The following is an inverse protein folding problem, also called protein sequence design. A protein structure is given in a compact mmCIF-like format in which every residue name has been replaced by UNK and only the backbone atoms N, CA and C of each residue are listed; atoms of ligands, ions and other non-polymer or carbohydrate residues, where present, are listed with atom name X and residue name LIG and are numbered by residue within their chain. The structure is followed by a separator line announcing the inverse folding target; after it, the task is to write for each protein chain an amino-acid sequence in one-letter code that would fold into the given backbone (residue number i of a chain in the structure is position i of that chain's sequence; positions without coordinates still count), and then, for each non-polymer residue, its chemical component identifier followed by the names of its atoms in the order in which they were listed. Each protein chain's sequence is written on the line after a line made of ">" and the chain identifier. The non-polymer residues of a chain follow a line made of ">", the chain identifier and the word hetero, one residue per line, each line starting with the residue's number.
data_IF_116462514095
#
_entry.id   IF_116462514095
#
_cell.length_a   1.000
_cell.length_b   1.000
_cell.length_c   1.000
_cell.angle_alpha   90.00
_cell.angle_beta   90.00
_cell.angle_gamma   90.00
#
_symmetry.space_group_name_H-M   'P 1'
#
loop_
_entity.id
_entity.type
_entity.pdbx_description
1 polymer ?
#
# COMPACT_ATOMS: atom_id res chain seq x y z
N UNK A 1 -7.00 12.66 9.35
CA UNK A 1 -6.00 12.78 10.20
C UNK A 1 -4.78 12.88 9.17
N UNK A 2 -3.36 13.43 9.37
CA UNK A 2 -2.64 13.50 8.61
C UNK A 2 -1.23 12.78 9.30
N UNK A 3 -0.45 11.95 8.77
CA UNK A 3 0.87 11.71 8.89
C UNK A 3 2.00 12.57 8.21
N UNK A 4 1.52 12.82 7.52
CA UNK A 4 2.32 13.98 6.26
C UNK A 4 1.42 14.83 5.77
N UNK A 5 2.00 16.47 5.38
CA UNK A 5 1.06 17.15 4.80
C UNK A 5 0.30 16.63 3.32
N UNK A 6 0.95 15.19 2.72
CA UNK A 6 0.49 14.88 1.24
C UNK A 6 0.05 13.49 1.88
N UNK A 7 -0.26 13.58 2.68
CA UNK A 7 -0.60 11.98 2.99
C UNK A 7 -1.67 11.71 4.18
N UNK A 8 -3.05 11.66 3.68
CA UNK A 8 -4.03 11.09 4.56
C UNK A 8 -4.58 9.61 5.21
N UNK A 9 -4.95 8.98 6.00
CA UNK A 9 -6.07 7.96 5.73
C UNK A 9 -7.74 7.87 6.01
N UNK A 10 -8.37 7.41 5.87
CA UNK A 10 -9.80 7.26 5.26
C UNK A 10 -10.55 7.63 6.90
N UNK A 11 -9.35 6.49 7.73
CA UNK A 11 -10.57 6.01 9.53
C UNK A 11 -8.83 5.97 10.37
N UNK A 12 -9.29 6.14 11.93
CA UNK A 12 -8.25 5.75 12.83
C UNK A 12 -7.84 4.74 12.44
N UNK A 13 -8.45 3.66 11.83
CA UNK A 13 -8.12 2.12 12.31
C UNK A 13 -6.37 2.25 11.02
N UNK A 14 -7.04 2.24 9.79
CA UNK A 14 -6.01 3.03 8.52
C UNK A 14 -4.80 3.47 9.16
N UNK A 15 -4.56 4.40 10.08
CA UNK A 15 -3.89 5.36 10.56
C UNK A 15 -2.83 4.32 11.35
N UNK A 16 -3.32 3.49 12.63
CA UNK A 16 -2.95 2.43 13.15
C UNK A 16 -1.85 1.33 12.54
N UNK A 17 -2.69 0.85 11.76
CA UNK A 17 -2.73 -0.10 10.58
C UNK A 17 -0.95 0.39 10.06
N UNK A 18 -0.85 1.42 9.34
CA UNK A 18 0.09 2.33 8.85
C UNK A 18 1.78 2.38 9.71
N UNK A 19 1.38 2.84 11.55
CA UNK A 19 1.94 2.48 11.98
C UNK A 19 2.87 1.11 12.91
N UNK A 20 2.21 0.08 12.23
CA UNK A 20 2.30 -1.35 12.40
C UNK A 20 3.86 -1.83 12.00
N UNK A 21 4.41 -2.75 12.79
CA UNK A 21 5.56 -3.49 11.88
C UNK A 21 5.20 -4.62 11.17
N UNK A 22 3.57 -4.92 10.53
CA UNK A 22 3.18 -5.90 9.99
C UNK A 22 3.21 -5.10 8.52
N UNK A 23 3.16 -3.98 8.52
CA UNK A 23 3.12 -3.14 7.02
C UNK A 23 4.62 -2.83 6.51
N UNK A 24 4.57 -3.22 5.51
CA UNK A 24 5.94 -3.63 4.82
C UNK A 24 6.60 -2.44 4.81
N UNK A 25 8.01 -1.97 4.87
CA UNK A 25 8.49 -0.94 5.24
C UNK A 25 8.59 -0.13 3.83
N UNK A 26 9.61 -0.99 2.89
CA UNK A 26 9.53 -0.97 1.07
C UNK A 26 7.83 -0.24 0.88
N UNK A 27 6.68 -0.75 1.20
CA UNK A 27 5.49 -0.69 0.87
C UNK A 27 5.20 1.28 1.48
N UNK A 28 5.94 1.48 2.92
CA UNK A 28 5.77 2.52 2.96
C UNK A 28 6.28 3.82 2.76
N UNK A 29 7.43 3.46 1.98
CA UNK A 29 8.72 4.07 1.28
C UNK A 29 7.66 4.43 -0.61
N UNK A 30 7.12 3.43 -0.90
CA UNK A 30 5.83 3.54 -1.96
C UNK A 30 5.01 4.58 -2.08
N UNK A 31 4.31 4.54 -0.60
CA UNK A 31 3.07 5.22 -0.26
C UNK A 31 3.10 6.55 -0.22
N UNK A 32 4.33 6.44 0.28
CA UNK A 32 4.74 8.13 0.36
C UNK A 32 4.97 9.21 -0.69
N UNK A 33 6.36 8.32 -1.55
CA UNK A 33 6.63 8.64 -2.80
C UNK A 33 5.35 8.91 -3.52
N UNK A 34 4.20 8.09 -4.08
CA UNK A 34 3.12 8.31 -4.37
C UNK A 34 1.77 9.37 -3.43
N UNK A 35 1.95 9.45 -2.73
CA UNK A 35 1.31 10.53 -1.87
C UNK A 35 1.97 12.24 -2.38
N UNK A 36 3.30 11.85 -2.46
CA UNK A 36 3.87 13.10 -2.70
C UNK A 36 3.86 13.33 -4.30
N UNK A 37 3.82 12.44 -4.93
CA UNK A 37 3.13 12.60 -6.59
C UNK A 37 2.04 13.19 -6.98
N UNK A 38 1.15 12.65 -5.94
CA UNK A 38 -0.57 13.14 -6.07
C UNK A 38 -0.78 14.38 -5.81
N UNK A 39 0.54 14.83 -4.66
CA UNK A 39 -0.21 15.76 -3.91
C UNK A 39 0.41 17.11 -4.86
N UNK A 40 1.75 17.01 -6.34
CA UNK A 40 1.92 17.88 -6.78
C UNK A 40 1.33 17.96 -7.67
N UNK A 41 0.42 16.82 -8.45
CA UNK A 41 -0.04 17.22 -9.51
C UNK A 41 -1.70 16.71 -9.48
N UNK A 42 -2.29 17.23 -8.12
CA UNK A 42 -3.89 17.34 -8.15
C UNK A 42 -4.28 18.27 -7.03
N UNK A 43 -2.90 18.59 -6.45
CA UNK A 43 -3.50 20.11 -5.22
C UNK A 43 -4.27 19.59 -4.37
N UNK A 44 -4.13 18.10 -3.38
CA UNK A 44 -4.43 17.43 -2.56
C UNK A 44 -3.90 16.16 -1.98
N UNK A 45 -3.96 15.91 -0.92
CA UNK A 45 -3.56 14.82 0.20
C UNK A 45 -3.97 13.30 -0.65
N UNK A 46 -3.31 12.65 -0.60
CA UNK A 46 -3.22 11.40 -1.27
C UNK A 46 -4.16 10.27 -0.22
N UNK A 47 -5.09 9.56 -0.39
CA UNK A 47 -6.18 9.12 0.62
C UNK A 47 -5.60 7.55 0.93
N UNK A 48 -5.00 6.97 1.76
CA UNK A 48 -5.26 5.66 2.08
C UNK A 48 -6.67 5.44 2.46
N UNK A 49 -6.81 4.30 2.12
CA UNK A 49 -8.27 3.62 2.16
C UNK A 49 -8.39 2.12 2.63
N UNK A 50 -7.37 1.71 2.47
CA UNK A 50 -6.67 0.04 2.97
C UNK A 50 -5.35 -0.46 2.78
N UNK A 51 -5.12 -0.64 3.96
CA UNK A 51 -3.44 -1.42 4.31
C UNK A 51 -3.60 -3.13 4.47
N UNK A 52 -4.08 -3.32 6.05
CA UNK A 52 -4.61 -4.74 6.14
C UNK A 52 -5.89 -4.83 5.82
N UNK A 53 -5.89 -6.61 5.38
CA UNK A 53 -7.10 -7.24 5.75
C UNK A 53 -7.10 -8.52 5.79
N UNK A 54 -7.88 -8.67 7.07
CA UNK A 54 -8.09 -9.98 7.14
C UNK A 54 -8.99 -11.49 6.32
N UNK A 55 -8.23 -12.11 6.30
CA UNK A 55 -8.83 -13.27 5.57
C UNK A 55 -10.50 -13.06 4.80
N UNK A 56 -11.04 -12.93 6.33
CA UNK A 56 -12.92 -12.54 6.18
C UNK A 56 -13.22 -11.31 5.73
N UNK A 57 -12.40 -10.39 5.58
CA UNK A 57 -12.40 -9.25 5.14
C UNK A 57 -12.41 -9.45 3.39
N UNK A 58 -11.30 -9.95 3.32
CA UNK A 58 -10.99 -10.30 1.74
C UNK A 58 -11.55 -11.06 1.58
N UNK A 59 -12.44 -12.25 2.07
CA UNK A 59 -13.64 -13.19 1.35
C UNK A 59 -14.27 -12.69 1.32
N UNK A 60 -15.39 -11.61 2.14
CA UNK A 60 -16.07 -10.78 1.77
C UNK A 60 -16.27 -9.48 0.49
N UNK A 61 -15.00 -9.22 0.20
CA UNK A 61 -14.68 -8.13 -1.09
C UNK A 61 -15.32 -9.46 -2.23
N UNK A 62 -14.22 -10.40 -2.22
CA UNK A 62 -14.00 -11.34 -3.47
C UNK A 62 -14.55 -12.77 -3.21
N UNK A 63 -16.15 -13.45 -2.71
CA UNK A 63 -16.97 -14.36 -2.61
C UNK A 63 -16.24 -15.50 -3.67
N UNK A 64 -16.12 -15.33 -4.61
CA UNK A 64 -15.87 -16.44 -5.61
C UNK A 64 -14.33 -16.51 -5.37
N UNK A 65 -13.42 -15.56 -5.03
CA UNK A 65 -11.56 -16.35 -4.95
C UNK A 65 -11.56 -17.37 -4.43
N UNK A 66 -11.42 -18.71 -5.13
CA UNK A 66 -10.98 -19.71 -4.65
C UNK A 66 -9.92 -19.80 -4.30
N UNK A 67 -8.86 -19.07 -2.91
CA UNK A 67 -7.66 -19.60 -2.79
C UNK A 67 -6.32 -18.78 -2.69
N UNK A 68 -6.22 -17.84 -3.37
CA UNK A 68 -5.52 -16.59 -3.59
C UNK A 68 -5.82 -15.63 -2.46
N UNK A 69 -4.57 -15.94 -1.51
CA UNK A 69 -4.19 -14.77 -0.57
C UNK A 69 -3.80 -13.25 -0.75
N UNK A 70 -4.53 -12.53 -0.54
CA UNK A 70 -4.33 -10.83 -0.92
C UNK A 70 -3.11 -10.56 -0.15
N UNK A 71 -2.03 -9.58 -0.68
CA UNK A 71 -1.19 -9.11 -0.20
C UNK A 71 -1.70 -7.89 0.52
N UNK A 72 -2.72 -7.85 0.93
CA UNK A 72 -3.01 -6.59 2.33
C UNK A 72 -3.01 -8.02 3.04
N UNK A 73 -3.20 -8.88 3.11
CA UNK A 73 -3.56 -10.01 4.09
C UNK A 73 -1.30 -10.35 5.09
N UNK A 74 -1.15 -9.55 3.92
CA UNK A 74 0.71 -9.89 4.53
C UNK A 74 1.32 -8.51 4.75
N UNK A 75 0.49 -7.24 5.01
CA UNK A 75 0.51 -6.19 4.68
C UNK A 75 2.07 -5.64 3.72
N UNK A 76 1.58 -6.12 2.56
CA UNK A 76 2.33 -5.65 1.28
C UNK A 76 1.39 -4.59 -0.06
N UNK A 77 0.59 -4.69 0.52
CA UNK A 77 -0.16 -3.98 -0.21
C UNK A 77 -0.98 -2.61 0.54
N UNK A 78 -1.06 -1.59 -0.04
CA UNK A 78 -2.24 -0.66 -0.19
C UNK A 78 -2.96 -0.03 -1.03
N UNK A 79 -4.38 0.49 -0.61
CA UNK A 79 -5.28 1.29 -1.46
C UNK A 79 -5.34 2.60 -1.50
N UNK A 80 -4.83 3.24 -2.24
CA UNK A 80 -5.48 5.15 -2.22
C UNK A 80 -6.55 5.99 -2.77
N UNK A 81 -7.31 6.56 -2.81
CA UNK A 81 -8.33 6.98 -3.55
C UNK A 81 -7.98 8.12 -4.52
N UNK A 82 -8.56 7.77 -6.10
CA UNK A 82 -8.28 8.21 -6.88
C UNK A 82 -9.55 9.47 -7.30
N UNK A 83 -10.58 9.24 -6.71
CA UNK A 83 -11.62 10.20 -6.83
C UNK A 83 -11.80 11.47 -7.14
N UNK A 84 -10.27 12.15 -6.82
CA UNK A 84 -10.34 13.78 -6.88
C UNK A 84 -9.47 13.20 -8.19
N UNK A 85 -9.37 12.54 -8.92
CA UNK A 85 -8.20 12.55 -10.35
C UNK A 85 -9.06 11.98 -11.46
N UNK A 86 -9.01 12.88 -12.69
CA UNK A 86 -9.67 12.19 -14.10
C UNK A 86 -8.77 10.32 -14.12
N UNK A 87 -9.24 10.15 -15.25
CA UNK A 87 -9.21 8.43 -15.50
C UNK A 87 -7.50 8.77 -16.01
N UNK A 88 -6.99 9.86 -17.03
CA UNK A 88 -6.15 10.00 -17.58
C UNK A 88 -4.98 10.18 -16.46
N UNK A 89 -4.83 10.97 -15.40
CA UNK A 89 -4.23 11.18 -14.34
C UNK A 89 -4.49 10.27 -13.53
N UNK A 90 -5.33 9.29 -13.28
CA UNK A 90 -5.24 8.03 -12.66
C UNK A 90 -3.81 6.68 -12.68
N UNK A 91 -4.40 6.95 -14.18
CA UNK A 91 -3.14 5.99 -14.61
C UNK A 91 -1.64 6.11 -14.89
N UNK A 92 -1.80 7.71 -15.50
CA UNK A 92 -0.64 8.36 -15.56
C UNK A 92 0.40 8.11 -13.64
N UNK A 93 -0.55 8.18 -12.81
CA UNK A 93 0.05 8.03 -11.60
C UNK A 93 0.31 6.45 -11.13
N UNK A 94 -0.31 5.60 -11.76
CA UNK A 94 0.42 4.22 -11.64
C UNK A 94 1.44 4.06 -12.48
N UNK A 95 1.93 4.66 -13.78
CA UNK A 95 2.16 4.57 -15.00
C UNK A 95 4.06 5.23 -14.35
N UNK A 96 3.96 5.97 -13.45
CA UNK A 96 4.94 7.26 -12.98
C UNK A 96 5.07 5.86 -11.53
N UNK A 97 4.68 5.20 -10.39
CA UNK A 97 5.22 4.53 -9.84
C UNK A 97 6.02 3.18 -10.29
N UNK A 98 5.19 2.81 -11.32
CA UNK A 98 5.84 1.62 -12.30
C UNK A 98 7.15 2.13 -12.40
N UNK A 99 7.35 2.76 -13.41
CA UNK A 99 8.61 3.40 -13.59
C UNK A 99 9.31 3.45 -12.64
N UNK A 100 9.10 4.00 -11.21
CA UNK A 100 9.86 4.14 -10.61
C UNK A 100 10.44 3.45 -9.32
N UNK A 101 9.62 2.31 -9.66
CA UNK A 101 9.42 0.97 -8.51
C UNK A 101 9.62 -0.43 -9.10
N UNK A 102 10.22 -1.05 -9.12
CA UNK A 102 10.10 -2.18 -9.80
C UNK A 102 9.71 -3.59 -8.76
N UNK A 103 8.65 -4.10 -9.35
CA UNK A 103 7.55 -5.00 -8.40
C UNK A 103 8.87 -6.67 -8.66
N UNK A 104 9.10 -6.75 -6.91
CA UNK A 104 10.02 -7.76 -6.71
C UNK A 104 9.25 -9.18 -6.72
N UNK A 105 8.78 -9.90 -7.51
CA UNK A 105 8.31 -11.16 -7.61
C UNK A 105 7.66 -11.84 -8.90
N UNK A 106 6.51 -12.34 -8.88
CA UNK A 106 6.14 -13.18 -10.75
C UNK A 106 6.62 -12.24 -11.41
N UNK A 107 6.99 -12.38 -12.58
CA UNK A 107 7.33 -11.90 -14.03
C UNK A 107 5.51 -11.12 -13.97
N UNK A 108 5.53 -9.97 -15.01
CA UNK A 108 4.25 -9.69 -15.51
C UNK A 108 3.55 -9.37 -14.26
N UNK A 109 3.53 -8.97 -13.32
CA UNK A 109 2.64 -8.35 -11.90
C UNK A 109 3.67 -6.89 -11.97
N UNK A 110 2.65 -5.85 -11.50
CA UNK A 110 3.07 -4.60 -11.37
C UNK A 110 3.31 -4.25 -9.80
N UNK A 111 4.05 -3.05 -9.36
CA UNK A 111 3.96 -1.53 -8.30
C UNK A 111 2.61 -1.33 -8.03
N UNK A 112 2.18 -0.71 -8.92
CA UNK A 112 0.90 -0.43 -8.93
C UNK A 112 -0.05 -0.81 -10.05
N UNK A 113 -1.58 -0.43 -9.69
CA UNK A 113 -2.14 -0.57 -10.87
C UNK A 113 -3.56 -0.09 -10.34
N UNK A 114 -4.45 0.80 -11.55
CA UNK A 114 -5.60 1.11 -11.23
C UNK A 114 -6.61 0.16 -11.67
N UNK A 115 -7.28 -0.34 -10.31
CA UNK A 115 -8.54 -0.91 -10.43
C UNK A 115 -9.72 -0.87 -10.39
N UNK A 116 -11.04 -1.09 -9.77
CA UNK A 116 -12.57 -1.08 -9.89
C UNK A 116 -12.86 -2.62 -9.47
N UNK A 117 -13.30 -2.62 -7.87
CA UNK A 117 -13.44 -3.94 -7.17
C UNK A 117 -14.61 -4.02 -6.64
N UNK A 118 -15.36 -4.72 -7.75
CA UNK A 118 -16.84 -5.53 -7.41
C UNK A 118 -17.83 -4.13 -7.09
N UNK A 119 -17.39 -3.03 -8.24
CA UNK A 119 -18.45 -1.83 -8.15
C UNK A 119 -18.68 -0.77 -6.67
N UNK A 120 -16.87 -0.98 -5.71
CA UNK A 120 -16.78 0.02 -4.98
C UNK A 120 -16.00 1.12 -5.24
N UNK A 121 -16.22 1.46 -6.42
CA UNK A 121 -15.44 2.36 -7.21
C UNK A 121 -14.30 2.34 -7.43
N UNK A 122 -13.46 2.61 -8.22
CA UNK A 122 -11.88 2.85 -8.99
C UNK A 122 -11.28 3.51 -7.92
N UNK A 123 -9.74 2.70 -7.73
CA UNK A 123 -8.81 3.40 -6.96
C UNK A 123 -7.46 2.62 -7.25
N UNK A 124 -6.43 3.30 -6.87
CA UNK A 124 -5.01 2.86 -7.08
C UNK A 124 -4.48 1.44 -5.86
N UNK A 125 -4.35 0.64 -6.38
CA UNK A 125 -3.70 -0.30 -5.95
C UNK A 125 -1.98 -0.13 -5.71
N UNK A 126 -1.48 -0.28 -4.69
CA UNK A 126 0.21 -0.35 -4.66
C UNK A 126 0.15 -1.40 -3.88
N UNK A 127 1.73 -2.05 -4.47
CA UNK A 127 1.99 -3.59 -3.34
C UNK A 127 3.53 -3.94 -3.86
N UNK A 128 3.93 -4.30 -2.57
CA UNK A 128 5.26 -4.65 -2.92
C UNK A 128 6.02 -6.37 -3.38
N UNK A 129 6.62 -6.63 -4.21
CA UNK A 129 6.56 -8.12 -4.16
C UNK A 129 7.04 -9.01 -3.28
N UNK A 130 6.62 -10.41 -2.99
CA UNK A 130 7.45 -11.43 -2.07
C UNK A 130 9.14 -11.43 -1.88
N UNK A 131 9.59 -10.97 -2.74
CA UNK A 131 10.89 -11.25 -3.36
C UNK A 131 11.64 -9.52 -2.15
N UNK A 132 10.63 -8.79 -1.88
CA UNK A 132 10.95 -7.24 -1.33
C UNK A 132 11.56 -8.04 0.41
N UNK A 133 13.13 -7.92 0.27
CA UNK A 133 13.50 -7.82 1.42
C UNK A 133 12.68 -6.90 3.04
N UNK A 134 12.60 -7.18 4.26
CA UNK A 134 12.58 -6.59 5.24
C UNK A 134 13.93 -5.84 5.70
N UNK A 135 14.21 -4.51 6.13
CA UNK A 135 15.38 -4.47 6.87
C UNK A 135 15.62 -5.74 8.14
N UNK A 136 16.84 -6.58 8.03
CA UNK A 136 16.74 -7.30 9.59
C UNK A 136 16.54 -6.16 10.85
N UNK A 137 15.96 -6.25 11.77
CA UNK A 137 15.79 -6.00 13.01
C UNK A 137 17.36 -6.42 13.62
N UNK A 138 18.04 -5.96 13.37
CA UNK A 138 19.26 -5.91 14.58
C UNK A 138 18.90 -6.02 15.68
N UNK A 139 18.45 -7.62 16.19
CA UNK A 139 18.37 -7.79 17.53
C UNK A 139 19.74 -7.60 18.19
N UNK A 140 19.58 -6.78 19.23
CA UNK A 140 21.42 -6.13 19.42
C UNK A 140 20.57 -7.31 21.25
N UNK A 141 21.55 -8.75 20.47
CA UNK A 141 21.41 -9.55 22.03
C UNK A 141 22.94 -9.00 22.58
N UNK A 142 23.67 -8.28 22.91
CA UNK A 142 24.71 -8.12 23.69
C UNK A 142 23.89 -7.41 24.80
N UNK A 143 23.59 -8.08 25.85
CA UNK A 143 22.78 -7.84 27.19
C UNK A 143 23.82 -8.93 27.40
N UNK A 144 25.15 -8.97 27.94
CA UNK A 144 26.02 -9.57 28.42
C UNK A 144 25.32 -9.53 30.26
N UNK A 145 25.41 -10.82 30.72
CA UNK A 145 24.86 -10.62 32.27
C UNK A 145 26.10 -9.72 33.03
N UNK A 146 25.32 -8.89 33.96
CA UNK A 146 26.36 -8.13 34.91
C UNK A 146 26.47 -9.50 35.73
N UNK A 147 27.51 -9.69 35.91
CA UNK A 147 27.63 -10.66 37.47
C UNK A 147 27.88 -10.17 38.37
#
# INVERSE_FOLDING_TARGET
>A
MQAERYLEFKSVRQLLEWQRSETHPALQVIVLAAARWHWLAAAGPAVVTALLRTPREQKAIYPASSGGRSPHEFGRAADLRVSALTPAQAESWADWINSAFAYRGRSGLMTALVHEVGGRGRHLHVQVGPGESSPESEVNTTAAPVV
#
